data_IF_480355811776
#
_entry.id   IF_480355811776
#
_cell.length_a   1.000
_cell.length_b   1.000
_cell.length_c   1.000
_cell.angle_alpha   90.00
_cell.angle_beta   90.00
_cell.angle_gamma   90.00
#
_symmetry.space_group_name_H-M   'P 1'
#
loop_
_entity.id
_entity.type
_entity.pdbx_description
1 polymer ?
#
# COMPACT_ATOMS: atom_id res chain seq x y z
N UNK A 1 43.48 68.48 -30.48
CA UNK A 1 43.97 67.18 -30.27
C UNK A 1 42.76 66.31 -29.62
N UNK A 2 42.00 66.19 -30.32
CA UNK A 2 41.99 64.93 -31.47
C UNK A 2 42.69 63.60 -30.68
N UNK A 3 42.04 62.35 -31.20
CA UNK A 3 41.04 61.75 -31.61
C UNK A 3 41.37 60.30 -31.38
N UNK A 4 40.29 59.39 -31.85
CA UNK A 4 40.53 58.03 -31.53
C UNK A 4 39.99 57.47 -30.71
N UNK A 5 39.15 56.58 -30.40
CA UNK A 5 38.12 55.38 -31.63
C UNK A 5 37.89 54.19 -30.52
N UNK A 6 36.71 53.99 -30.20
CA UNK A 6 36.10 52.90 -31.19
C UNK A 6 36.44 51.31 -30.81
N UNK A 7 35.77 50.58 -30.51
CA UNK A 7 34.78 49.75 -31.01
C UNK A 7 34.19 48.93 -29.77
N UNK A 8 33.38 48.58 -29.71
CA UNK A 8 32.26 47.30 -28.89
C UNK A 8 32.75 46.06 -29.18
N UNK A 9 32.29 45.09 -28.83
CA UNK A 9 32.31 43.71 -29.07
C UNK A 9 30.79 43.19 -28.56
N UNK A 10 30.57 43.43 -30.09
CA UNK A 10 28.70 42.86 -29.99
C UNK A 10 28.75 41.33 -30.31
N UNK A 11 27.98 40.83 -29.76
CA UNK A 11 27.54 39.06 -30.19
C UNK A 11 28.00 37.96 -30.53
N UNK A 12 28.01 36.85 -29.88
CA UNK A 12 28.08 35.35 -30.38
C UNK A 12 27.32 34.56 -29.20
N UNK A 13 25.95 34.65 -29.76
CA UNK A 13 24.77 33.70 -29.15
C UNK A 13 24.39 33.30 -30.79
N UNK A 14 24.77 31.92 -30.72
CA UNK A 14 24.23 31.25 -32.07
C UNK A 14 22.99 31.04 -31.60
N UNK A 15 21.87 31.54 -32.52
CA UNK A 15 20.78 31.57 -33.01
C UNK A 15 20.51 30.20 -33.95
N UNK A 16 19.75 29.08 -33.79
CA UNK A 16 19.45 27.98 -34.58
C UNK A 16 18.45 27.18 -34.56
N UNK A 17 17.14 28.09 -34.99
CA UNK A 17 16.10 27.02 -35.72
C UNK A 17 15.15 26.16 -34.88
N UNK A 18 14.24 25.85 -35.21
CA UNK A 18 12.89 25.43 -34.35
C UNK A 18 12.89 23.84 -35.13
N UNK A 19 12.94 22.97 -34.05
CA UNK A 19 12.25 21.81 -34.74
C UNK A 19 10.75 21.55 -34.91
N UNK A 20 10.33 21.71 -36.35
CA UNK A 20 9.45 21.43 -36.89
C UNK A 20 9.46 19.75 -36.79
N UNK A 21 9.14 19.23 -36.13
CA UNK A 21 8.34 17.41 -36.01
C UNK A 21 6.90 17.68 -35.88
N UNK A 22 5.77 17.31 -37.04
CA UNK A 22 4.66 17.16 -37.32
C UNK A 22 4.54 15.95 -36.51
N UNK A 23 3.51 15.54 -36.25
CA UNK A 23 2.85 14.81 -35.72
C UNK A 23 2.39 13.62 -37.24
N UNK A 24 2.44 12.23 -36.69
CA UNK A 24 2.31 11.05 -37.52
C UNK A 24 2.21 10.22 -37.15
N UNK A 25 0.75 10.31 -36.13
CA UNK A 25 -0.15 9.39 -35.61
C UNK A 25 0.12 7.90 -36.43
N UNK A 26 0.16 6.56 -35.84
CA UNK A 26 0.18 5.41 -36.84
C UNK A 26 -1.11 5.11 -36.72
N UNK A 27 -2.11 5.05 -38.02
CA UNK A 27 -3.22 4.52 -37.94
C UNK A 27 -3.43 3.14 -38.08
N UNK A 28 -3.84 2.23 -37.17
CA UNK A 28 -4.52 0.75 -37.46
C UNK A 28 -5.35 0.53 -38.54
N UNK A 29 -4.85 -0.58 -39.40
CA UNK A 29 -5.60 -0.65 -41.02
C UNK A 29 -6.91 -1.71 -40.00
N UNK A 30 -8.04 -1.17 -40.57
CA UNK A 30 -9.08 -1.96 -40.46
C UNK A 30 -9.29 -2.60 -41.70
N UNK A 31 -9.84 -3.79 -41.44
CA UNK A 31 -10.49 -4.71 -42.36
C UNK A 31 -11.05 -6.12 -41.88
N UNK A 32 -12.50 -5.87 -41.41
CA UNK A 32 -13.95 -6.08 -41.97
C UNK A 32 -13.50 -7.51 -43.04
N UNK A 33 -14.01 -8.34 -42.90
CA UNK A 33 -15.63 -9.11 -41.93
C UNK A 33 -15.92 -10.66 -42.80
N UNK A 34 -16.91 -10.53 -42.07
CA UNK A 34 -17.22 -12.30 -42.56
C UNK A 34 -17.14 -13.47 -42.51
N UNK A 35 -17.73 -14.81 -42.77
CA UNK A 35 -18.95 -14.51 -43.01
C UNK A 35 -19.54 -16.13 -42.08
N UNK A 36 -20.57 -15.85 -41.00
CA UNK A 36 -21.78 -17.37 -41.25
C UNK A 36 -21.55 -18.54 -40.38
N UNK A 37 -22.80 -19.04 -39.37
CA UNK A 37 -23.63 -19.42 -39.46
C UNK A 37 -24.17 -20.85 -40.19
N UNK A 38 -23.79 -21.72 -39.23
CA UNK A 38 -25.48 -22.56 -39.66
C UNK A 38 -25.53 -23.88 -38.58
N UNK A 39 -26.70 -23.07 -37.64
CA UNK A 39 -27.75 -24.00 -37.51
C UNK A 39 -28.42 -25.31 -38.93
N UNK A 40 -28.54 -26.40 -38.36
CA UNK A 40 -29.54 -27.06 -37.49
C UNK A 40 -30.18 -28.78 -37.82
N UNK A 41 -30.11 -29.59 -37.04
CA UNK A 41 -31.39 -30.74 -37.35
C UNK A 41 -30.87 -31.52 -38.33
N UNK A 42 -30.99 -32.66 -38.21
CA UNK A 42 -32.18 -33.88 -38.24
C UNK A 42 -31.60 -35.05 -38.18
N UNK A 43 -32.08 -35.61 -37.22
CA UNK A 43 -33.37 -37.03 -37.11
C UNK A 43 -32.97 -38.54 -37.94
N UNK A 44 -32.61 -39.68 -36.96
CA UNK A 44 -33.65 -40.57 -36.84
C UNK A 44 -33.34 -41.96 -36.42
N UNK A 45 -33.91 -42.79 -36.22
CA UNK A 45 -34.40 -43.92 -35.60
C UNK A 45 -33.10 -44.74 -35.40
N UNK A 46 -33.17 -45.71 -34.37
CA UNK A 46 -32.63 -47.51 -34.58
C UNK A 46 -32.08 -47.82 -33.17
N UNK A 47 -32.81 -48.56 -32.72
CA UNK A 47 -33.18 -49.80 -32.07
C UNK A 47 -31.88 -50.64 -30.44
N UNK A 48 -32.97 -50.63 -29.59
CA UNK A 48 -32.44 -51.70 -28.51
C UNK A 48 -31.06 -51.38 -27.96
N UNK A 49 -30.85 -51.73 -26.24
CA UNK A 49 -31.20 -52.60 -25.67
C UNK A 49 -30.80 -52.83 -24.17
N UNK A 50 -31.39 -53.21 -23.06
CA UNK A 50 -30.80 -53.62 -21.90
C UNK A 50 -30.60 -52.73 -20.74
N UNK A 51 -31.94 -52.64 -19.62
CA UNK A 51 -31.56 -52.81 -18.43
C UNK A 51 -31.31 -51.95 -17.24
N UNK A 52 -31.99 -51.03 -16.44
CA UNK A 52 -31.96 -50.17 -15.36
C UNK A 52 -30.81 -50.37 -14.40
N UNK A 53 -29.49 -49.75 -14.30
CA UNK A 53 -28.50 -49.87 -13.34
C UNK A 53 -28.59 -48.39 -12.13
N UNK A 54 -28.12 -48.66 -11.03
CA UNK A 54 -28.57 -47.61 -10.16
C UNK A 54 -27.71 -46.52 -9.45
N UNK A 55 -28.83 -45.74 -9.00
CA UNK A 55 -28.32 -44.34 -8.19
C UNK A 55 -26.72 -44.41 -7.74
N UNK A 56 -25.58 -43.20 -8.25
CA UNK A 56 -24.68 -43.51 -6.95
C UNK A 56 -24.66 -42.46 -6.08
N UNK A 57 -24.88 -43.25 -5.00
CA UNK A 57 -24.67 -42.40 -3.44
C UNK A 57 -23.69 -41.42 -3.64
N UNK A 58 -23.44 -40.42 -3.47
CA UNK A 58 -21.98 -39.45 -3.19
C UNK A 58 -22.16 -39.71 -1.62
N UNK A 59 -20.69 -40.55 -1.61
CA UNK A 59 -19.72 -40.19 0.12
C UNK A 59 -19.60 -38.95 0.18
N UNK A 60 -19.91 -38.37 0.82
CA UNK A 60 -19.22 -37.32 1.68
C UNK A 60 -18.29 -37.18 2.58
N UNK A 61 -16.92 -37.73 2.43
CA UNK A 61 -15.62 -37.46 3.43
C UNK A 61 -15.66 -36.26 4.24
N UNK A 62 -16.24 -36.37 5.46
CA UNK A 62 -16.23 -35.08 5.99
C UNK A 62 -14.85 -35.21 6.85
N UNK A 63 -14.51 -34.58 5.97
CA UNK A 63 -12.89 -33.64 6.74
C UNK A 63 -13.15 -32.60 7.58
N UNK A 64 -13.38 -33.21 9.37
CA UNK A 64 -13.12 -31.80 10.18
C UNK A 64 -12.42 -31.19 10.26
N UNK A 65 -11.87 -29.96 9.28
CA UNK A 65 -10.54 -29.31 9.56
C UNK A 65 -11.15 -28.58 10.62
N UNK A 66 -11.32 -28.61 12.17
CA UNK A 66 -11.02 -27.59 13.42
C UNK A 66 -10.11 -26.28 13.29
N UNK A 67 -10.04 -25.51 12.30
CA UNK A 67 -9.93 -24.02 12.30
C UNK A 67 -10.40 -23.31 13.13
N UNK A 68 -10.56 -23.11 14.59
CA UNK A 68 -10.94 -21.95 15.39
C UNK A 68 -11.10 -20.89 14.86
N UNK A 69 -12.36 -20.59 13.98
CA UNK A 69 -12.52 -19.76 13.24
C UNK A 69 -12.97 -18.23 14.34
N UNK A 70 -12.03 -17.46 14.50
CA UNK A 70 -12.50 -16.19 15.46
C UNK A 70 -13.45 -15.70 14.57
N UNK A 71 -14.43 -15.03 15.05
CA UNK A 71 -15.21 -13.91 14.09
C UNK A 71 -14.67 -13.56 13.32
N UNK A 72 -14.62 -13.72 12.27
CA UNK A 72 -13.52 -12.54 11.50
C UNK A 72 -14.59 -11.05 11.40
N UNK A 73 -14.47 -10.01 12.08
CA UNK A 73 -15.24 -9.10 12.54
C UNK A 73 -15.36 -8.21 10.95
N UNK A 74 -16.46 -7.90 10.70
CA UNK A 74 -16.41 -7.47 9.08
C UNK A 74 -15.41 -5.62 9.28
N UNK A 75 -14.89 -5.41 9.99
CA UNK A 75 -13.88 -4.16 10.10
C UNK A 75 -14.47 -2.89 10.30
N UNK A 76 -16.00 -3.15 10.23
CA UNK A 76 -16.72 -1.64 10.18
C UNK A 76 -17.04 -1.22 11.66
N UNK A 77 -16.53 -2.00 12.53
CA UNK A 77 -16.73 -1.88 13.68
C UNK A 77 -16.17 -0.61 14.41
N UNK A 78 -16.25 0.03 14.90
CA UNK A 78 -15.60 1.05 15.49
C UNK A 78 -14.30 0.93 16.63
N UNK A 79 -13.57 1.00 16.79
CA UNK A 79 -12.43 1.04 17.68
C UNK A 79 -12.76 1.73 19.35
N UNK A 80 -12.48 0.83 20.33
CA UNK A 80 -12.65 1.91 21.79
C UNK A 80 -11.88 3.04 21.67
N UNK A 81 -12.36 4.16 22.91
CA UNK A 81 -11.23 5.20 23.13
C UNK A 81 -10.29 4.62 23.90
N UNK A 82 -9.88 3.48 24.16
CA UNK A 82 -8.54 3.10 24.64
C UNK A 82 -7.89 2.39 23.76
N UNK A 83 -8.42 1.55 23.08
CA UNK A 83 -7.73 1.19 22.02
C UNK A 83 -7.12 2.44 21.09
N UNK A 84 -8.00 2.89 20.69
CA UNK A 84 -7.60 4.06 20.17
C UNK A 84 -6.51 5.35 20.81
N UNK A 85 -6.25 5.44 22.06
CA UNK A 85 -5.40 6.17 22.53
C UNK A 85 -4.02 4.88 22.51
N UNK A 86 -4.45 3.85 22.82
CA UNK A 86 -3.17 2.65 22.77
C UNK A 86 -2.52 2.73 21.12
N UNK A 87 -2.97 2.89 20.96
CA UNK A 87 -2.71 3.11 19.44
C UNK A 87 -1.55 4.49 18.98
N UNK A 88 -2.48 5.32 19.19
CA UNK A 88 -1.52 6.83 19.22
C UNK A 88 -0.04 6.81 20.21
N UNK A 89 -0.34 6.25 21.76
CA UNK A 89 0.51 6.17 22.47
C UNK A 89 1.77 5.51 21.74
N UNK A 90 0.97 4.30 21.07
CA UNK A 90 2.14 3.47 20.51
C UNK A 90 3.08 4.05 18.97
N UNK A 91 2.29 4.84 18.90
CA UNK A 91 3.34 5.21 17.36
C UNK A 91 4.59 6.41 18.02
N UNK A 92 4.53 7.41 18.98
CA UNK A 92 5.55 7.93 19.48
C UNK A 92 6.69 7.22 19.63
N UNK A 93 7.10 5.95 19.89
CA UNK A 93 8.01 5.37 20.45
C UNK A 93 8.50 4.87 19.05
N UNK A 94 8.06 4.69 17.67
CA UNK A 94 8.09 3.89 16.83
C UNK A 94 8.77 5.25 15.90
N UNK A 95 8.21 6.24 15.97
CA UNK A 95 8.96 7.76 15.14
C UNK A 95 10.44 7.97 16.05
N UNK A 96 10.32 8.10 17.28
CA UNK A 96 11.55 7.98 18.10
C UNK A 96 12.31 6.96 17.45
N UNK A 97 12.29 6.10 17.44
CA UNK A 97 13.11 4.79 17.03
C UNK A 97 13.80 5.08 15.41
N UNK A 98 13.07 5.24 15.17
CA UNK A 98 13.09 5.30 13.05
C UNK A 98 13.90 7.23 13.24
N UNK A 99 14.50 7.46 14.01
CA UNK A 99 15.07 8.67 13.99
C UNK A 99 14.60 9.51 12.82
N UNK A 100 12.81 10.24 12.85
CA UNK A 100 12.19 11.15 11.98
C UNK A 100 12.24 12.42 12.75
N UNK A 101 13.16 13.28 12.59
CA UNK A 101 13.03 14.52 13.52
C UNK A 101 12.50 15.93 12.68
N UNK A 102 11.67 15.24 11.74
CA UNK A 102 10.70 16.40 11.12
C UNK A 102 9.03 15.85 11.43
N UNK A 103 8.57 15.15 12.56
CA UNK A 103 7.72 15.34 12.85
C UNK A 103 7.13 15.25 14.43
N UNK A 104 7.86 16.27 14.94
CA UNK A 104 7.89 17.06 15.79
C UNK A 104 6.10 17.73 15.98
N UNK A 105 6.05 18.21 14.80
CA UNK A 105 4.22 18.89 14.75
C UNK A 105 3.10 17.61 15.08
N UNK A 106 3.34 16.56 14.58
CA UNK A 106 2.65 15.13 14.06
C UNK A 106 3.04 14.57 15.96
N UNK A 107 4.26 14.41 16.18
CA UNK A 107 3.69 14.17 17.41
C UNK A 107 3.04 15.12 18.68
N UNK A 108 3.09 16.31 18.80
CA UNK A 108 2.19 17.40 19.04
C UNK A 108 0.94 17.04 18.82
N UNK A 109 0.60 16.73 17.68
CA UNK A 109 -0.95 16.34 17.16
C UNK A 109 -1.01 15.02 17.77
N UNK A 110 -0.79 14.09 17.65
CA UNK A 110 -0.74 12.82 18.13
C UNK A 110 -1.03 12.77 20.22
N UNK A 111 0.03 13.35 20.80
CA UNK A 111 -0.27 14.26 22.16
C UNK A 111 -1.65 14.90 22.36
N UNK A 112 -2.16 16.23 21.83
CA UNK A 112 -3.24 16.51 22.22
C UNK A 112 -4.79 15.64 21.61
N UNK A 113 -4.42 15.11 20.67
CA UNK A 113 -5.80 14.24 20.32
C UNK A 113 -5.57 13.00 21.51
N UNK A 114 -4.56 12.93 22.30
CA UNK A 114 -4.91 11.41 23.41
C UNK A 114 -5.22 12.69 24.74
N UNK A 115 -4.88 13.30 24.79
CA UNK A 115 -5.23 14.61 25.85
C UNK A 115 -7.32 14.52 25.83
N UNK A 116 -7.52 15.06 24.91
CA UNK A 116 -8.70 15.75 24.12
C UNK A 116 -9.42 13.81 24.91
N UNK A 117 -8.93 12.69 24.10
CA UNK A 117 -9.95 11.62 24.52
C UNK A 117 -9.91 10.98 25.23
N UNK A 118 -8.62 11.63 26.49
CA UNK A 118 -8.94 11.50 27.96
C UNK A 118 -9.39 12.19 28.74
N UNK A 119 -9.88 13.57 27.85
CA UNK A 119 -11.13 14.37 28.58
C UNK A 119 -12.75 13.93 28.12
N UNK A 120 -13.05 14.22 27.28
CA UNK A 120 -14.24 14.13 26.67
C UNK A 120 -14.38 12.86 25.34
N UNK A 121 -13.35 11.91 25.42
CA UNK A 121 -13.43 10.62 24.70
C UNK A 121 -13.58 11.17 22.79
N UNK A 122 -13.97 9.81 22.17
CA UNK A 122 -13.57 10.15 20.89
C UNK A 122 -15.03 10.23 20.34
N UNK A 123 -16.04 10.77 20.81
CA UNK A 123 -17.28 10.66 19.89
C UNK A 123 -17.68 11.32 18.54
N UNK A 124 -16.86 12.51 18.25
CA UNK A 124 -16.67 13.04 17.10
C UNK A 124 -15.35 12.36 16.30
N UNK A 125 -14.67 11.73 16.52
CA UNK A 125 -13.57 11.03 15.77
C UNK A 125 -13.69 9.39 15.91
N UNK A 126 -14.83 8.82 15.79
CA UNK A 126 -14.74 7.73 16.07
C UNK A 126 -14.29 6.73 14.25
N UNK A 127 -12.92 6.14 14.88
CA UNK A 127 -12.16 5.57 14.01
C UNK A 127 -12.71 4.15 13.80
N UNK A 128 -12.68 3.24 12.69
CA UNK A 128 -13.26 2.20 12.01
C UNK A 128 -12.06 1.26 12.38
N UNK A 129 -12.11 -0.10 12.45
CA UNK A 129 -10.77 -0.74 12.52
C UNK A 129 -10.65 -1.36 10.73
N UNK A 130 -11.08 -1.14 10.08
CA UNK A 130 -11.07 -0.94 8.77
C UNK A 130 -10.22 0.07 8.19
N UNK A 131 -10.01 1.59 8.97
CA UNK A 131 -9.35 2.31 8.54
C UNK A 131 -8.33 2.16 9.17
N UNK A 132 -7.68 1.71 10.79
CA UNK A 132 -6.66 1.55 11.12
C UNK A 132 -5.97 0.23 10.29
N UNK A 133 -6.43 -0.74 9.51
CA UNK A 133 -6.02 -1.75 8.82
C UNK A 133 -5.67 -1.17 7.46
N UNK A 134 -6.21 0.00 6.70
CA UNK A 134 -5.78 0.40 5.30
C UNK A 134 -4.47 1.45 5.83
N UNK A 135 -4.46 2.54 6.76
CA UNK A 135 -3.32 3.28 7.02
C UNK A 135 -2.31 2.41 7.30
N UNK A 136 -2.46 1.53 8.24
CA UNK A 136 -1.08 0.49 8.19
C UNK A 136 -0.61 -0.65 7.10
N UNK A 137 -1.30 -0.65 6.20
CA UNK A 137 -1.53 -1.16 4.73
C UNK A 137 -0.74 -0.23 3.96
N UNK A 138 -0.76 1.06 3.95
CA UNK A 138 -0.65 2.23 3.12
C UNK A 138 1.10 2.85 3.44
N UNK A 139 1.23 2.60 5.16
CA UNK A 139 2.44 2.69 5.62
C UNK A 139 3.44 1.77 4.92
N UNK A 140 2.66 0.74 5.21
CA UNK A 140 3.88 -0.91 4.87
C UNK A 140 4.15 -0.60 2.93
N UNK A 141 2.77 -0.31 2.12
CA UNK A 141 2.93 -0.34 0.67
C UNK A 141 4.41 0.58 0.42
N UNK A 142 4.02 2.11 0.88
CA UNK A 142 4.97 3.49 0.84
C UNK A 142 6.45 2.75 0.76
N UNK A 143 7.09 2.48 2.55
CA UNK A 143 8.19 1.82 2.84
C UNK A 143 8.52 0.63 1.61
N UNK A 144 7.87 -0.32 1.25
CA UNK A 144 8.04 -1.42 0.44
C UNK A 144 8.37 -1.28 -0.82
N UNK A 145 7.72 -0.06 -1.41
CA UNK A 145 8.08 0.58 -2.54
C UNK A 145 9.16 0.83 -2.83
N UNK A 146 9.30 1.87 -2.02
CA UNK A 146 10.45 3.11 -1.80
C UNK A 146 11.77 2.41 -1.21
N UNK A 147 11.75 0.93 -1.21
CA UNK A 147 12.97 0.03 -0.56
C UNK A 147 13.63 -0.51 -2.09
N UNK A 148 15.13 -0.18 -2.12
CA UNK A 148 16.13 0.11 -2.88
C UNK A 148 17.08 -0.72 -2.81
N UNK A 149 18.01 -1.48 -3.43
CA UNK A 149 19.51 -2.27 -2.84
C UNK A 149 20.10 -1.35 -3.00
N UNK A 150 20.01 -0.56 -3.87
CA UNK A 150 21.18 0.55 -4.43
C UNK A 150 20.24 2.05 -4.17
N UNK A 151 20.89 2.91 -3.70
CA UNK A 151 20.26 3.97 -3.18
C UNK A 151 20.95 5.55 -4.02
N UNK A 152 20.06 6.10 -5.07
CA UNK A 152 21.60 7.81 -5.37
C UNK A 152 21.63 8.17 -3.99
N UNK A 153 23.19 8.30 -4.28
CA UNK A 153 23.72 9.14 -4.11
C UNK A 153 23.97 10.40 -3.42
N UNK A 154 23.13 10.81 -2.18
CA UNK A 154 23.31 12.19 -1.15
C UNK A 154 21.87 12.60 -0.40
N UNK A 155 20.79 11.45 -0.66
CA UNK A 155 20.06 11.33 0.71
C UNK A 155 20.11 10.31 1.71
N UNK A 156 19.51 10.86 2.97
CA UNK A 156 19.50 9.96 4.10
C UNK A 156 18.55 9.14 4.12
N UNK A 157 19.15 7.73 4.57
CA UNK A 157 18.34 6.66 4.28
C UNK A 157 18.47 6.05 5.78
N UNK A 158 17.11 4.46 5.84
CA UNK A 158 17.30 3.82 6.60
C UNK A 158 17.01 2.28 6.00
N UNK A 159 17.26 1.20 6.80
CA UNK A 159 17.36 -0.08 6.47
C UNK A 159 15.74 -0.75 6.45
N UNK A 160 15.37 -1.15 5.64
CA UNK A 160 14.04 -1.77 5.53
C UNK A 160 13.83 -2.84 6.85
N UNK A 161 14.82 -3.85 7.26
CA UNK A 161 14.67 -4.51 8.12
C UNK A 161 14.70 -3.53 9.76
N UNK A 162 15.37 -2.63 9.72
CA UNK A 162 15.10 -1.66 11.50
C UNK A 162 14.03 -1.35 11.17
N UNK A 163 13.31 -0.99 9.81
CA UNK A 163 11.66 -0.05 9.63
C UNK A 163 10.69 -1.66 10.37
N UNK A 164 11.26 -2.63 9.66
CA UNK A 164 9.73 -4.11 10.14
C UNK A 164 9.85 -4.22 11.65
N UNK A 165 10.98 -4.14 11.54
CA UNK A 165 11.61 -4.60 13.13
C UNK A 165 11.02 -3.45 14.33
N UNK A 166 10.67 -2.47 14.21
CA UNK A 166 9.80 -1.12 14.70
C UNK A 166 8.70 -1.18 14.60
N UNK A 167 8.09 -1.35 13.28
CA UNK A 167 6.64 -1.39 12.98
C UNK A 167 6.57 -2.80 13.54
N UNK A 168 6.87 -3.88 13.59
CA UNK A 168 6.28 -5.25 14.27
C UNK A 168 6.14 -5.09 15.56
N UNK A 169 7.18 -4.73 16.37
CA UNK A 169 7.09 -4.16 17.55
C UNK A 169 5.58 -2.90 17.91
N UNK A 170 5.89 -2.24 17.09
CA UNK A 170 4.66 -1.09 17.57
C UNK A 170 3.32 -2.35 17.07
N UNK A 171 2.88 -3.00 15.93
CA UNK A 171 1.64 -3.58 15.85
C UNK A 171 1.43 -4.77 17.15
N UNK A 172 2.59 -5.23 17.94
CA UNK A 172 2.37 -6.08 18.90
C UNK A 172 2.31 -5.46 20.14
N UNK A 173 2.77 -4.23 20.31
CA UNK A 173 2.08 -3.48 20.97
C UNK A 173 0.71 -2.75 21.35
N UNK A 174 0.03 -2.89 20.30
CA UNK A 174 -1.58 -2.53 20.35
C UNK A 174 -2.07 -3.22 21.13
N UNK A 175 -1.95 -4.89 20.77
CA UNK A 175 -2.72 -5.79 21.26
C UNK A 175 -4.11 -6.27 20.97
N UNK A 176 -4.21 -5.98 19.56
CA UNK A 176 -5.84 -5.99 18.61
C UNK A 176 -5.48 -7.12 18.16
N UNK A 177 -6.08 -8.13 18.55
CA UNK A 177 -6.61 -9.77 17.80
C UNK A 177 -6.63 -9.52 16.35
N UNK A 178 -7.64 -8.25 15.95
CA UNK A 178 -7.97 -7.88 14.90
C UNK A 178 -7.02 -7.48 13.75
N UNK A 179 -5.34 -7.20 14.17
CA UNK A 179 -4.63 -7.35 13.48
C UNK A 179 -3.57 -8.58 13.51
N UNK A 180 -3.70 -9.01 14.19
CA UNK A 180 -2.79 -10.71 14.34
C UNK A 180 -2.08 -11.52 12.79
N UNK A 181 -3.26 -10.94 11.67
CA UNK A 181 -3.02 -11.52 9.96
C UNK A 181 -1.96 -10.54 9.51
N UNK A 182 -2.16 -9.23 9.99
CA UNK A 182 -1.04 -7.87 9.86
C UNK A 182 0.10 -8.08 10.50
N UNK A 183 0.70 -8.49 11.46
CA UNK A 183 1.46 -8.96 12.61
C UNK A 183 2.25 -10.12 11.68
N UNK A 184 1.22 -11.23 11.45
CA UNK A 184 1.83 -12.72 11.15
C UNK A 184 2.95 -12.05 9.55
N UNK A 185 2.05 -11.20 8.58
CA UNK A 185 2.60 -10.64 7.18
C UNK A 185 3.84 -9.89 7.81
N UNK A 186 3.85 -8.94 8.84
CA UNK A 186 5.48 -8.48 8.68
C UNK A 186 6.13 -8.83 8.91
N UNK A 187 6.03 -10.23 10.13
CA UNK A 187 6.93 -11.16 10.59
C UNK A 187 7.00 -12.15 9.28
N UNK A 188 6.70 -12.24 8.72
CA UNK A 188 7.24 -13.30 7.32
C UNK A 188 7.79 -12.19 6.07
N UNK A 189 7.78 -10.97 6.24
CA UNK A 189 8.57 -10.03 5.39
C UNK A 189 10.01 -10.10 5.76
N UNK A 190 10.21 -9.66 7.04
CA UNK A 190 11.28 -9.81 7.67
C UNK A 190 12.26 -10.89 7.75
N UNK A 191 10.98 -12.36 7.84
CA UNK A 191 12.27 -13.50 7.34
C UNK A 191 12.64 -13.43 5.85
N UNK A 192 12.31 -12.63 4.83
CA UNK A 192 12.45 -13.14 3.69
C UNK A 192 13.65 -12.07 3.15
N UNK A 193 13.94 -11.07 3.74
CA UNK A 193 15.12 -9.83 4.19
C UNK A 193 16.30 -10.27 4.88
N UNK A 194 16.71 -11.31 5.27
CA UNK A 194 17.34 -12.24 5.75
C UNK A 194 18.88 -12.11 5.41
N UNK A 195 18.88 -11.84 4.33
CA UNK A 195 20.37 -11.81 3.18
C UNK A 195 20.38 -10.49 2.33
N UNK A 196 19.44 -10.20 2.21
CA UNK A 196 19.49 -8.73 0.89
C UNK A 196 18.66 -7.53 1.93
N UNK A 197 19.33 -6.88 2.92
CA UNK A 197 18.39 -5.91 3.26
C UNK A 197 18.31 -4.67 2.01
N UNK A 198 17.24 -3.88 1.83
CA UNK A 198 17.00 -3.28 0.99
C UNK A 198 16.92 -1.38 1.75
N UNK A 199 17.29 -0.70 1.24
CA UNK A 199 17.46 0.89 1.92
C UNK A 199 16.17 1.57 1.54
N UNK A 200 15.95 2.58 2.00
CA UNK A 200 15.50 3.90 1.46
C UNK A 200 15.16 4.75 2.37
N UNK A 201 14.58 6.24 1.55
CA UNK A 201 15.17 7.84 2.06
C UNK A 201 14.09 7.72 3.71
N UNK A 202 14.89 8.25 4.29
CA UNK A 202 14.05 9.10 5.36
C UNK A 202 12.70 9.71 5.38
N UNK A 203 13.21 10.64 4.10
CA UNK A 203 11.62 11.05 3.88
C UNK A 203 10.50 10.42 3.23
N UNK A 204 10.56 8.70 2.88
CA UNK A 204 9.68 7.72 2.49
C UNK A 204 9.08 7.54 4.01
N UNK A 205 10.43 7.07 5.23
CA UNK A 205 9.00 6.41 6.26
C UNK A 205 8.25 7.87 6.58
N UNK A 206 8.78 9.25 6.76
CA UNK A 206 7.73 10.17 7.15
C UNK A 206 6.42 10.45 6.62
N UNK A 207 6.62 10.33 5.74
CA UNK A 207 5.09 10.22 4.64
C UNK A 207 4.63 8.92 4.89
N UNK A 208 5.03 8.02 4.90
CA UNK A 208 4.70 6.63 5.53
C UNK A 208 3.77 6.66 7.04
N UNK A 209 4.48 7.39 8.21
CA UNK A 209 3.81 7.72 9.32
C UNK A 209 2.95 8.63 9.30
N UNK A 210 3.01 9.74 8.84
CA UNK A 210 2.22 10.51 8.10
C UNK A 210 0.82 9.98 7.44
N UNK A 211 1.15 9.17 6.76
CA UNK A 211 -0.33 8.46 6.30
C UNK A 211 -1.23 8.15 7.19
N UNK A 212 -0.40 7.18 8.21
CA UNK A 212 -0.89 6.86 9.33
C UNK A 212 -1.72 7.87 10.60
N UNK A 213 -1.34 8.94 10.51
CA UNK A 213 -1.43 10.03 11.85
C UNK A 213 -2.61 11.05 11.06
N UNK A 214 -2.54 11.12 9.54
CA UNK A 214 -3.95 11.89 9.07
C UNK A 214 -5.00 11.45 9.06
N UNK A 215 -4.84 9.64 9.21
CA UNK A 215 -6.28 9.11 9.61
C UNK A 215 -6.79 9.02 10.84
N UNK A 216 -5.87 8.38 11.90
CA UNK A 216 -5.67 8.19 13.34
C UNK A 216 -5.88 9.49 14.18
N UNK A 217 -5.20 10.42 13.81
CA UNK A 217 -5.33 11.53 14.78
C UNK A 217 -5.80 12.92 13.52
N UNK A 218 -7.00 13.23 13.45
CA UNK A 218 -7.39 14.02 12.52
C UNK A 218 -7.83 15.49 13.23
#
# INVERSE_FOLDING_TARGET
MDDYEYNPREDNLPESSPIDNQLEEPKPPVTEEHNKNNEVQNADEGSDTVAPEPKPEKESLTLQNNQNFTPQTNGNEFISVESHIRFLESLIPMMTTLDTPTLEEDQLRIEKTIEKFKEIGNEEEKIRMNEIRTSLMTCLLIVERSAKKEIVKKEDTTSLDKFLISFHQFLVTLKMKELDSFVARVKHMMKELKVNDKKFPIKKVQMALQSIIEIIAP
#
